data_IF_685259073045
#
_entry.id   IF_685259073045
#
_cell.length_a   1.000
_cell.length_b   1.000
_cell.length_c   1.000
_cell.angle_alpha   90.00
_cell.angle_beta   90.00
_cell.angle_gamma   90.00
#
_symmetry.space_group_name_H-M   'P 1'
#
loop_
_entity.id
_entity.type
_entity.pdbx_description
1 polymer ?
#
# COMPACT_ATOMS: atom_id res chain seq x y z
N UNK A 1 55.48 16.00 21.98
CA UNK A 1 54.55 17.30 21.87
C UNK A 1 53.89 16.66 20.14
N UNK A 2 52.93 15.68 19.99
CA UNK A 2 52.38 15.31 18.62
C UNK A 2 51.11 15.18 18.87
N UNK A 3 50.39 15.98 18.37
CA UNK A 3 49.04 16.16 18.30
C UNK A 3 48.67 15.87 16.60
N UNK A 4 47.81 14.92 16.22
CA UNK A 4 46.94 14.41 15.30
C UNK A 4 46.18 15.25 15.09
N UNK A 5 45.79 16.28 14.05
CA UNK A 5 44.86 17.04 13.72
C UNK A 5 43.57 16.39 13.67
N UNK A 6 42.90 15.92 14.19
CA UNK A 6 41.24 16.16 13.44
C UNK A 6 41.14 15.34 12.36
N UNK A 7 40.74 14.05 12.03
CA UNK A 7 40.21 13.64 11.31
C UNK A 7 38.79 13.86 11.12
N UNK A 8 38.29 15.03 10.32
CA UNK A 8 36.77 15.69 10.58
C UNK A 8 36.31 14.77 8.95
N UNK A 9 35.54 13.35 10.17
CA UNK A 9 34.71 12.44 9.48
C UNK A 9 33.61 13.58 8.44
N UNK A 10 33.31 13.64 7.42
CA UNK A 10 32.18 14.45 6.43
C UNK A 10 31.04 13.41 6.22
N UNK A 11 30.31 13.68 7.30
CA UNK A 11 28.83 12.80 7.57
C UNK A 11 28.57 11.36 7.36
N UNK A 12 28.42 11.33 8.71
CA UNK A 12 27.54 10.56 8.81
C UNK A 12 25.81 10.59 7.97
N UNK A 13 25.55 9.86 7.22
CA UNK A 13 24.19 10.27 6.86
C UNK A 13 23.37 10.91 7.59
N UNK A 14 22.40 11.54 7.27
CA UNK A 14 21.20 12.25 8.30
C UNK A 14 20.08 10.53 8.24
N UNK A 15 19.69 10.08 9.51
CA UNK A 15 18.91 9.51 10.27
C UNK A 15 17.75 9.60 9.33
N UNK A 16 17.31 9.44 8.43
CA UNK A 16 16.00 9.36 7.67
C UNK A 16 15.10 9.42 8.99
N UNK A 17 14.21 10.22 9.19
CA UNK A 17 13.09 9.98 10.05
C UNK A 17 12.68 8.64 9.53
N UNK A 18 13.00 7.14 10.39
CA UNK A 18 11.98 6.12 10.00
C UNK A 18 10.95 6.89 10.04
N UNK A 19 9.91 7.23 9.20
CA UNK A 19 8.44 7.90 9.50
C UNK A 19 8.15 6.33 9.98
N UNK A 20 7.46 6.02 10.40
CA UNK A 20 6.76 4.74 11.12
C UNK A 20 5.69 4.93 9.92
N UNK A 21 5.92 3.33 9.42
CA UNK A 21 5.15 2.51 8.84
C UNK A 21 4.43 2.29 9.43
N UNK A 22 2.96 2.45 9.76
CA UNK A 22 2.39 2.14 10.77
C UNK A 22 1.49 0.77 10.15
N UNK A 23 2.58 -0.11 9.92
CA UNK A 23 1.98 -1.30 10.01
C UNK A 23 0.57 -1.68 9.58
N UNK A 24 -0.49 -1.42 8.97
CA UNK A 24 -1.85 -1.83 9.16
C UNK A 24 -1.99 -3.55 9.54
N UNK A 25 -2.48 -3.78 10.31
CA UNK A 25 -2.51 -5.09 10.30
C UNK A 25 -3.38 -5.95 9.20
N UNK A 26 -3.19 -6.84 9.07
CA UNK A 26 -3.55 -7.77 7.34
C UNK A 26 -5.27 -7.56 7.02
N UNK A 27 -5.86 -7.28 8.53
CA UNK A 27 -7.57 -6.75 8.24
C UNK A 27 -8.04 -5.55 8.08
N UNK A 28 -6.90 -4.75 8.72
CA UNK A 28 -7.21 -3.49 8.02
C UNK A 28 -6.58 -3.05 6.84
N UNK A 29 -5.59 -3.92 6.30
CA UNK A 29 -5.87 -3.86 4.56
C UNK A 29 -6.31 -4.34 3.42
N UNK A 30 -7.41 -5.66 4.30
CA UNK A 30 -8.15 -6.13 3.71
C UNK A 30 -9.31 -5.26 3.28
N UNK A 31 -9.80 -4.32 4.61
CA UNK A 31 -11.26 -3.23 4.75
C UNK A 31 -10.35 -2.39 3.83
N UNK A 32 -9.26 -1.62 3.90
CA UNK A 32 -9.33 -0.52 2.91
C UNK A 32 -8.97 -0.94 1.40
N UNK A 33 -8.57 -2.15 1.07
CA UNK A 33 -8.72 -2.66 -0.11
C UNK A 33 -10.00 -2.98 -0.43
N UNK A 34 -11.07 -3.10 0.55
CA UNK A 34 -12.27 -3.24 -0.11
C UNK A 34 -13.07 -2.47 -0.06
N UNK A 35 -12.55 -0.76 0.18
CA UNK A 35 -13.26 0.64 0.43
C UNK A 35 -12.71 1.01 -0.55
N UNK A 36 -11.54 0.82 -1.33
CA UNK A 36 -10.74 1.31 -2.60
C UNK A 36 -11.67 0.91 -3.94
N UNK A 37 -11.90 -0.83 -3.61
CA UNK A 37 -12.47 -1.81 -4.52
C UNK A 37 -14.01 -0.86 -4.92
N UNK A 38 -14.71 -0.50 -3.78
CA UNK A 38 -16.14 0.03 -3.91
C UNK A 38 -15.64 1.62 -4.59
N UNK A 39 -14.95 2.34 -4.16
CA UNK A 39 -14.38 3.35 -4.96
C UNK A 39 -13.94 3.24 -6.61
N UNK A 40 -13.88 2.61 -6.57
CA UNK A 40 -13.26 2.01 -8.14
C UNK A 40 -14.27 1.68 -8.98
N UNK A 41 -15.16 0.93 -8.21
CA UNK A 41 -16.83 0.28 -9.15
C UNK A 41 -17.73 2.18 -9.24
N UNK A 42 -17.95 2.52 -7.84
CA UNK A 42 -18.72 4.00 -8.40
C UNK A 42 -17.97 4.84 -9.29
N UNK A 43 -16.71 4.94 -9.62
CA UNK A 43 -16.03 6.15 -10.42
C UNK A 43 -16.48 5.15 -12.12
N UNK A 44 -16.44 3.96 -11.71
CA UNK A 44 -16.92 3.44 -13.46
C UNK A 44 -17.89 3.24 -14.06
N UNK A 45 -19.07 3.07 -12.56
CA UNK A 45 -20.85 3.49 -12.71
C UNK A 45 -21.18 4.80 -13.26
N UNK A 46 -20.01 6.01 -12.50
CA UNK A 46 -19.85 7.24 -13.23
C UNK A 46 -19.23 7.92 -14.62
N UNK A 47 -19.11 6.70 -15.51
CA UNK A 47 -18.71 7.13 -16.59
C UNK A 47 -17.49 7.71 -17.10
N UNK A 48 -16.33 7.23 -15.85
CA UNK A 48 -15.30 7.76 -15.49
C UNK A 48 -14.33 6.39 -16.36
N UNK A 49 -13.31 7.11 -17.06
CA UNK A 49 -12.62 6.23 -18.00
C UNK A 49 -13.30 5.17 -18.84
N UNK A 50 -13.87 5.76 -19.67
CA UNK A 50 -15.19 4.86 -20.93
C UNK A 50 -14.35 3.93 -21.41
N UNK A 51 -13.20 4.11 -22.10
CA UNK A 51 -12.35 3.45 -22.96
C UNK A 51 -11.57 1.88 -22.12
N UNK A 52 -11.00 2.16 -20.75
CA UNK A 52 -11.41 1.03 -19.60
C UNK A 52 -12.12 0.51 -18.90
N UNK A 53 -13.68 0.87 -19.35
CA UNK A 53 -14.52 0.28 -18.14
C UNK A 53 -14.45 -1.30 -17.94
N UNK A 54 -14.32 -1.86 -19.33
CA UNK A 54 -14.39 -3.61 -19.43
C UNK A 54 -13.32 -3.88 -18.37
N UNK A 55 -11.81 -3.60 -18.68
CA UNK A 55 -10.59 -3.82 -17.84
C UNK A 55 -10.51 -3.57 -16.44
N UNK A 56 -11.11 -2.77 -15.83
CA UNK A 56 -11.39 -1.79 -14.90
C UNK A 56 -12.46 -2.76 -13.85
N UNK A 57 -13.45 -3.25 -14.79
CA UNK A 57 -14.51 -3.80 -14.17
C UNK A 57 -14.11 -5.09 -14.07
N UNK A 58 -12.92 -5.94 -14.93
CA UNK A 58 -12.45 -7.07 -14.70
C UNK A 58 -11.37 -7.09 -13.60
N UNK A 59 -10.57 -6.18 -13.38
CA UNK A 59 -9.61 -5.49 -12.28
C UNK A 59 -10.54 -5.91 -11.02
N UNK A 60 -11.80 -5.03 -10.57
CA UNK A 60 -12.30 -4.89 -9.69
C UNK A 60 -13.37 -6.15 -9.27
N UNK A 61 -13.37 -7.38 -10.11
CA UNK A 61 -13.57 -8.72 -10.50
C UNK A 61 -12.95 -9.43 -9.66
N UNK A 62 -11.80 -9.29 -10.28
CA UNK A 62 -10.44 -10.15 -9.61
C UNK A 62 -9.92 -10.21 -8.29
N UNK A 63 -9.83 -8.59 -7.81
CA UNK A 63 -9.75 -7.78 -6.76
C UNK A 63 -10.44 -8.42 -5.52
N UNK A 64 -12.04 -8.18 -5.69
CA UNK A 64 -12.88 -9.11 -5.06
C UNK A 64 -12.64 -10.33 -4.84
N UNK A 65 -12.31 -11.06 -5.53
CA UNK A 65 -12.22 -12.77 -5.73
C UNK A 65 -10.67 -12.68 -4.85
N UNK A 66 -10.31 -12.20 -4.62
CA UNK A 66 -8.39 -12.11 -3.90
C UNK A 66 -8.67 -11.81 -2.69
N UNK A 67 -9.81 -10.55 -2.15
CA UNK A 67 -10.18 -10.29 -1.02
C UNK A 67 -11.01 -11.65 -0.01
N UNK A 68 -11.63 -12.05 -0.95
CA UNK A 68 -12.67 -12.96 -0.19
C UNK A 68 -11.60 -14.12 0.23
N UNK A 69 -10.88 -14.96 -0.97
CA UNK A 69 -10.02 -15.70 -0.54
C UNK A 69 -9.08 -15.46 0.81
N UNK A 70 -8.30 -14.40 0.69
CA UNK A 70 -7.70 -13.57 1.55
C UNK A 70 -8.28 -13.64 3.02
N UNK A 71 -9.66 -13.19 2.86
CA UNK A 71 -10.18 -12.90 4.67
C UNK A 71 -10.53 -14.75 4.89
N UNK A 72 -10.92 -15.43 4.29
CA UNK A 72 -11.32 -16.93 4.34
C UNK A 72 -9.49 -17.61 4.83
N UNK A 73 -8.49 -16.97 4.34
CA UNK A 73 -7.30 -17.61 5.03
C UNK A 73 -6.98 -17.08 5.95
N UNK A 74 -7.35 -16.01 6.37
CA UNK A 74 -7.06 -15.21 7.92
C UNK A 74 -8.28 -16.29 8.72
N UNK A 75 -9.39 -16.49 8.40
CA UNK A 75 -10.52 -16.79 9.37
C UNK A 75 -10.12 -18.09 9.47
N UNK A 76 -9.42 -18.85 9.08
CA UNK A 76 -8.91 -20.36 8.79
C UNK A 76 -7.79 -20.88 9.88
N UNK A 77 -7.15 -19.16 9.99
CA UNK A 77 -5.69 -19.74 10.81
C UNK A 77 -5.76 -19.44 12.34
#
# INVERSE_FOLDING_TARGET
MEQPSTDADPASPPSTPRIPLNDPSTLTLLDQLTEDRLWLLQQIDGGRWPDLRLDLAALERELGQLLDQARQRLEAS
#
